data_IF_212090122519
#
_entry.id   IF_212090122519
#
_cell.length_a   1.000
_cell.length_b   1.000
_cell.length_c   1.000
_cell.angle_alpha   90.00
_cell.angle_beta   90.00
_cell.angle_gamma   90.00
#
_symmetry.space_group_name_H-M   'P 1'
#
loop_
_entity.id
_entity.type
_entity.pdbx_description
1 polymer ?
#
# COMPACT_ATOMS: atom_id res chain seq x y z
N UNK A 1 -3.07 -10.60 20.39
CA UNK A 1 -3.34 -9.92 18.90
C UNK A 1 -2.78 -10.51 18.06
N UNK A 2 -3.23 -10.68 17.12
CA UNK A 2 -2.39 -11.11 15.70
C UNK A 2 -1.29 -9.72 15.12
N UNK A 3 -0.59 -10.27 14.66
CA UNK A 3 0.79 -9.26 14.51
C UNK A 3 0.27 -8.63 12.62
N UNK A 4 -0.66 -8.59 12.21
CA UNK A 4 -1.33 -7.88 11.03
C UNK A 4 -1.97 -6.50 11.85
N UNK A 5 -2.57 -6.94 12.71
CA UNK A 5 -3.69 -5.41 13.87
C UNK A 5 -2.41 -4.76 14.26
N UNK A 6 -1.24 -5.31 15.04
CA UNK A 6 -0.03 -3.94 15.15
C UNK A 6 0.33 -3.45 13.98
N UNK A 7 0.68 -4.22 12.79
CA UNK A 7 1.45 -3.16 11.58
C UNK A 7 0.22 -1.87 11.24
N UNK A 8 -1.14 -2.33 11.21
CA UNK A 8 -2.27 -1.58 10.90
C UNK A 8 -1.86 -0.42 12.14
N UNK A 9 -1.99 -0.66 13.62
CA UNK A 9 -2.24 0.06 14.44
C UNK A 9 -1.02 1.25 14.38
N UNK A 10 0.32 0.93 14.38
CA UNK A 10 1.40 1.38 14.06
C UNK A 10 1.55 2.10 12.93
N UNK A 11 1.20 2.09 11.75
CA UNK A 11 1.11 2.44 10.67
C UNK A 11 -0.29 3.85 10.35
N UNK A 12 -0.96 3.53 10.77
CA UNK A 12 -2.14 4.96 11.16
C UNK A 12 -1.58 5.69 12.21
N UNK A 13 -0.69 5.16 13.25
CA UNK A 13 -0.21 6.03 14.52
C UNK A 13 0.88 7.29 13.81
N UNK A 14 1.73 6.63 12.47
CA UNK A 14 2.04 7.36 12.21
C UNK A 14 1.72 8.38 10.48
N UNK A 15 0.89 7.85 10.34
CA UNK A 15 0.10 8.58 9.43
C UNK A 15 -0.88 9.73 9.59
N UNK A 16 -0.95 9.68 10.97
CA UNK A 16 -2.07 10.24 12.01
C UNK A 16 -0.93 11.61 12.90
N UNK A 17 0.52 11.13 12.74
CA UNK A 17 1.62 12.20 13.20
C UNK A 17 1.85 12.07 14.42
N UNK A 18 0.94 10.74 15.18
CA UNK A 18 0.94 10.25 16.80
C UNK A 18 2.71 9.71 16.83
N UNK A 19 2.92 8.90 15.76
CA UNK A 19 4.48 8.40 15.67
C UNK A 19 5.11 8.62 15.14
N UNK A 20 6.43 9.32 15.08
CA UNK A 20 7.86 9.03 14.31
C UNK A 20 7.79 7.68 13.62
N UNK A 21 8.14 7.64 12.35
CA UNK A 21 8.07 6.08 11.53
C UNK A 21 9.64 5.23 12.33
N UNK A 22 9.91 6.01 12.97
CA UNK A 22 10.82 4.95 13.86
C UNK A 22 10.71 4.68 14.79
N UNK A 23 10.26 5.54 15.82
CA UNK A 23 9.42 4.79 16.99
C UNK A 23 8.13 3.66 17.03
N UNK A 24 7.20 3.98 15.64
CA UNK A 24 6.76 2.86 15.12
C UNK A 24 7.40 1.80 14.66
N UNK A 25 8.34 1.61 13.72
CA UNK A 25 8.89 0.44 13.52
C UNK A 25 9.47 -0.01 15.03
N UNK A 26 10.20 0.24 15.43
CA UNK A 26 11.07 -0.19 16.67
C UNK A 26 9.70 -0.70 18.13
N UNK A 27 8.70 -0.06 17.89
CA UNK A 27 7.29 -0.37 19.03
C UNK A 27 6.77 -1.69 18.40
N UNK A 28 6.93 -2.04 16.85
CA UNK A 28 6.62 -2.58 16.27
C UNK A 28 7.56 -4.18 16.38
N UNK A 29 8.49 -3.93 16.18
CA UNK A 29 9.16 -5.03 16.25
C UNK A 29 10.19 -5.28 17.84
N UNK A 30 9.60 -4.25 18.74
CA UNK A 30 9.21 -5.02 20.28
C UNK A 30 7.87 -5.87 20.70
N UNK A 31 7.36 -5.48 19.71
CA UNK A 31 5.70 -6.50 20.33
C UNK A 31 5.82 -7.64 19.40
N UNK A 32 6.72 -7.86 18.15
CA UNK A 32 6.82 -8.69 17.54
C UNK A 32 7.60 -9.86 18.39
N UNK A 33 8.16 -9.87 19.32
CA UNK A 33 8.56 -10.82 20.45
C UNK A 33 9.99 -11.46 19.91
N UNK A 34 10.87 -10.40 18.66
CA UNK A 34 11.75 -11.11 18.33
C UNK A 34 11.41 -11.42 16.86
N UNK A 35 10.03 -11.43 16.41
CA UNK A 35 9.78 -11.89 14.77
C UNK A 35 10.15 -11.06 13.89
N UNK A 36 10.30 -9.64 13.88
CA UNK A 36 11.11 -8.49 13.49
C UNK A 36 12.07 -8.40 13.85
N UNK A 37 13.04 -7.58 13.14
CA UNK A 37 14.05 -6.78 13.88
C UNK A 37 13.45 -5.20 13.18
N UNK A 38 14.21 -4.06 13.95
CA UNK A 38 13.51 -2.66 13.52
C UNK A 38 13.51 -2.34 12.62
N UNK A 39 14.62 -2.91 11.21
CA UNK A 39 14.81 -2.63 9.91
C UNK A 39 13.70 -3.50 9.27
N UNK A 40 13.16 -4.46 9.97
CA UNK A 40 12.20 -5.43 9.33
C UNK A 40 10.82 -5.00 9.67
N UNK A 41 10.96 -4.20 10.55
CA UNK A 41 9.30 -3.88 11.19
C UNK A 41 9.29 -2.25 10.30
N UNK A 42 10.54 -1.77 10.26
CA UNK A 42 10.50 -0.12 8.87
C UNK A 42 9.76 -0.74 7.64
N UNK A 43 10.30 -1.63 7.26
CA UNK A 43 10.26 -2.20 5.82
C UNK A 43 8.59 -2.39 6.10
N UNK A 44 8.43 -3.32 6.86
CA UNK A 44 7.13 -3.88 6.59
C UNK A 44 5.90 -2.80 6.40
N UNK A 45 6.33 -1.86 8.09
CA UNK A 45 4.98 -0.75 7.99
C UNK A 45 5.29 0.18 6.58
N UNK A 46 6.40 0.31 5.86
CA UNK A 46 6.47 1.03 4.76
C UNK A 46 5.55 0.26 3.48
N UNK A 47 5.46 -0.87 3.26
CA UNK A 47 4.99 -1.78 2.66
C UNK A 47 3.72 -1.67 2.62
N UNK A 48 3.06 -1.72 3.93
CA UNK A 48 1.47 -1.94 4.02
C UNK A 48 1.32 0.13 4.15
N UNK A 49 2.00 1.17 4.24
CA UNK A 49 1.35 2.26 3.94
C UNK A 49 1.32 2.38 2.49
N UNK A 50 2.48 1.57 1.62
CA UNK A 50 2.26 2.22 0.24
C UNK A 50 1.09 0.96 -0.56
N UNK A 51 0.47 0.20 0.05
CA UNK A 51 -0.28 -0.74 -0.42
C UNK A 51 -1.75 -0.25 0.03
N UNK A 52 -1.82 0.76 1.40
CA UNK A 52 -3.06 1.00 1.75
C UNK A 52 -3.10 2.50 1.14
N UNK A 53 -2.28 3.48 0.63
CA UNK A 53 -2.32 4.85 -0.12
C UNK A 53 -2.96 4.04 -1.76
N UNK A 54 -2.18 2.72 -2.63
CA UNK A 54 -2.80 2.13 -3.12
C UNK A 54 -4.11 1.45 -3.29
N UNK A 55 -4.88 1.42 -2.36
CA UNK A 55 -6.10 0.50 -1.81
C UNK A 55 -7.02 1.86 -2.14
N UNK A 56 -6.72 2.96 -1.31
CA UNK A 56 -7.52 4.36 -1.18
C UNK A 56 -7.53 4.75 -2.69
N UNK A 57 -6.59 5.35 -3.09
CA UNK A 57 -6.62 5.58 -4.64
C UNK A 57 -7.43 4.87 -5.38
N UNK A 58 -6.96 3.31 -5.72
CA UNK A 58 -8.31 2.67 -6.48
C UNK A 58 -9.30 2.54 -6.24
N UNK A 59 -9.77 2.56 -4.72
CA UNK A 59 -11.01 3.00 -4.62
C UNK A 59 -11.66 4.25 -5.07
N UNK A 60 -11.00 5.24 -4.63
CA UNK A 60 -11.28 6.83 -4.76
C UNK A 60 -11.79 6.56 -6.90
N UNK A 61 -10.76 6.35 -7.47
CA UNK A 61 -10.83 6.54 -8.83
C UNK A 61 -12.10 5.69 -9.58
N UNK A 62 -12.41 4.14 -8.86
CA UNK A 62 -12.92 3.20 -9.12
C UNK A 62 -15.07 4.35 -9.08
N UNK A 63 -14.99 4.83 -7.56
CA UNK A 63 -15.74 5.53 -7.58
C UNK A 63 -16.12 6.53 -8.32
N UNK A 64 -15.32 7.37 -8.73
CA UNK A 64 -15.35 8.63 -9.70
C UNK A 64 -15.80 7.84 -10.77
N UNK A 65 -15.03 7.01 -11.87
CA UNK A 65 -15.31 6.26 -12.77
C UNK A 65 -16.87 5.90 -12.86
N UNK A 66 -17.47 4.94 -11.75
CA UNK A 66 -18.85 4.66 -11.49
C UNK A 66 -19.41 5.86 -11.57
N UNK A 67 -19.16 6.72 -10.75
CA UNK A 67 -20.26 8.11 -10.36
C UNK A 67 -20.34 8.75 -12.27
N UNK A 68 -19.33 8.64 -12.81
CA UNK A 68 -19.13 9.59 -14.28
C UNK A 68 -20.10 9.08 -15.07
N UNK A 69 -19.95 7.34 -15.25
CA UNK A 69 -20.50 6.99 -15.97
C UNK A 69 -22.19 6.22 -15.61
N UNK A 70 -22.80 6.15 -14.38
CA UNK A 70 -23.94 6.59 -14.07
C UNK A 70 -24.66 7.49 -14.82
N UNK A 71 -24.23 8.85 -14.75
CA UNK A 71 -24.58 9.78 -15.09
C UNK A 71 -24.01 10.10 -16.59
N UNK A 72 -23.97 9.29 -17.16
CA UNK A 72 -23.84 9.30 -18.85
C UNK A 72 -22.52 9.98 -19.45
N UNK A 73 -21.46 9.74 -18.55
CA UNK A 73 -20.31 10.81 -18.85
C UNK A 73 -19.21 9.89 -19.14
N UNK A 74 -18.41 10.26 -20.05
CA UNK A 74 -17.38 8.99 -19.49
C UNK A 74 -16.14 8.73 -18.60
N UNK A 75 -15.58 7.96 -18.24
CA UNK A 75 -14.58 7.85 -17.20
C UNK A 75 -13.57 9.13 -17.67
N UNK A 76 -12.95 9.83 -16.38
CA UNK A 76 -12.24 10.72 -16.57
C UNK A 76 -10.76 10.04 -17.37
N UNK A 77 -10.34 11.31 -18.29
CA UNK A 77 -9.20 11.14 -19.08
C UNK A 77 -8.11 10.55 -18.08
N UNK A 78 -7.73 11.41 -17.03
CA UNK A 78 -6.40 11.13 -16.21
C UNK A 78 -6.55 9.68 -15.16
N UNK A 79 -7.46 9.22 -14.63
CA UNK A 79 -7.63 8.17 -14.36
C UNK A 79 -7.50 6.48 -14.94
N UNK A 80 -7.96 7.06 -16.70
CA UNK A 80 -7.70 5.75 -17.66
C UNK A 80 -6.56 5.98 -17.58
N UNK A 81 -6.11 7.38 -17.49
CA UNK A 81 -4.76 7.09 -18.33
C UNK A 81 -3.55 6.62 -17.26
N UNK A 82 -3.92 6.66 -16.23
CA UNK A 82 -3.35 6.66 -14.75
C UNK A 82 -3.17 5.00 -15.04
N UNK A 83 -4.07 4.52 -14.78
CA UNK A 83 -4.48 2.75 -14.72
C UNK A 83 -3.77 2.55 -15.60
N UNK A 84 -3.62 2.80 -16.89
CA UNK A 84 -2.76 2.07 -18.03
C UNK A 84 -1.27 2.39 -18.02
N UNK A 85 -0.91 3.44 -17.15
CA UNK A 85 0.25 3.38 -16.35
C UNK A 85 0.68 2.34 -15.59
N UNK A 86 -0.05 2.23 -14.72
CA UNK A 86 0.28 1.23 -13.26
C UNK A 86 0.16 -0.13 -14.11
N UNK A 87 -0.60 -0.53 -14.95
CA UNK A 87 -1.02 -2.23 -15.86
C UNK A 87 0.50 -1.98 -16.71
N UNK A 88 1.09 -0.95 -17.37
CA UNK A 88 1.92 -1.08 -18.04
C UNK A 88 3.66 -1.37 -16.78
N UNK A 89 3.54 -0.64 -15.88
CA UNK A 89 4.89 -0.64 -14.76
C UNK A 89 4.42 -1.97 -13.81
N UNK A 90 2.95 -2.53 -13.85
CA UNK A 90 3.12 -3.99 -13.39
C UNK A 90 3.70 -5.03 -14.42
N UNK A 91 3.20 -4.97 -15.96
CA UNK A 91 3.91 -5.74 -16.45
C UNK A 91 5.08 -5.70 -16.91
N UNK A 92 5.90 -4.39 -16.38
CA UNK A 92 7.62 -4.26 -16.85
C UNK A 92 8.09 -5.41 -15.43
N UNK A 93 7.60 -5.41 -14.46
CA UNK A 93 7.74 -5.91 -12.94
C UNK A 93 7.56 -7.40 -13.25
N UNK A 94 7.18 -7.64 -14.14
CA UNK A 94 6.57 -8.81 -14.13
C UNK A 94 7.55 -10.37 -15.56
N UNK A 95 7.76 -9.13 -16.08
CA UNK A 95 8.73 -9.09 -17.68
C UNK A 95 10.32 -9.42 -16.69
N UNK A 96 10.57 -8.71 -15.91
CA UNK A 96 12.04 -8.74 -15.70
C UNK A 96 12.21 -9.60 -13.52
N UNK A 97 10.86 -10.73 -13.63
CA UNK A 97 10.85 -11.35 -12.37
C UNK A 97 12.17 -12.50 -12.85
N UNK A 98 12.95 -12.61 -12.52
CA UNK A 98 13.88 -14.19 -12.18
C UNK A 98 13.07 -15.24 -12.29
N UNK A 99 13.14 -16.29 -13.65
CA UNK A 99 12.98 -17.25 -13.51
C UNK A 99 13.10 -18.40 -12.60
N UNK A 100 12.57 -18.62 -10.84
CA UNK A 100 13.40 -19.32 -10.39
C UNK A 100 13.09 -20.49 -10.78
N UNK A 101 13.99 -21.19 -11.60
CA UNK A 101 14.34 -22.49 -12.37
C UNK A 101 13.28 -23.83 -10.72
N UNK A 102 12.88 -24.49 -11.17
CA UNK A 102 12.16 -25.00 -10.23
C UNK A 102 13.61 -26.36 -9.90
#
# INVERSE_FOLDING_TARGET
MALINDIEFYGRAVDAEELSPEEAARQLADSSRGGLTPRGAAQILADWRGALERYERGHADTTTVLRALRNGRPAPEFITRRWNEEQRAAARRLAHRPQERP
#
